data_IF_154420944419
#
_entry.id   IF_154420944419
#
_cell.length_a   1.000
_cell.length_b   1.000
_cell.length_c   1.000
_cell.angle_alpha   90.00
_cell.angle_beta   90.00
_cell.angle_gamma   90.00
#
_symmetry.space_group_name_H-M   'P 1'
#
loop_
_entity.id
_entity.type
_entity.pdbx_description
1 polymer ?
#
# COMPACT_ATOMS: atom_id res chain seq x y z
N UNK A 1 0.51 -16.53 9.95
CA UNK A 1 2.00 -17.66 10.44
C UNK A 1 2.74 -17.84 10.00
N UNK A 2 3.85 -18.49 10.22
CA UNK A 2 4.79 -18.21 9.36
C UNK A 2 5.43 -20.29 9.61
N UNK A 3 5.64 -20.81 8.92
CA UNK A 3 6.50 -22.09 8.69
C UNK A 3 7.55 -22.31 9.64
N UNK A 4 7.88 -23.19 10.47
CA UNK A 4 8.69 -23.56 10.98
C UNK A 4 9.43 -24.97 10.22
N UNK A 5 11.20 -24.73 9.89
CA UNK A 5 11.76 -25.99 9.47
C UNK A 5 12.31 -26.59 10.74
N UNK A 6 11.87 -27.65 10.94
CA UNK A 6 12.38 -28.86 12.27
C UNK A 6 12.67 -29.52 11.42
N UNK A 7 14.31 -29.94 11.49
CA UNK A 7 15.32 -30.63 11.40
C UNK A 7 14.79 -32.12 11.15
N UNK A 8 13.60 -32.68 11.68
CA UNK A 8 13.63 -33.94 12.28
C UNK A 8 12.26 -34.22 12.31
N UNK A 9 11.04 -33.50 11.93
CA UNK A 9 9.74 -33.80 11.55
C UNK A 9 9.09 -33.83 9.97
N UNK A 10 8.43 -34.40 9.92
CA UNK A 10 7.77 -34.40 7.94
C UNK A 10 6.60 -33.69 7.83
N UNK A 11 6.11 -32.97 8.91
CA UNK A 11 5.27 -31.97 9.12
C UNK A 11 5.79 -30.64 9.33
N UNK A 12 5.24 -29.59 8.40
CA UNK A 12 5.35 -28.11 8.94
C UNK A 12 4.90 -27.89 10.08
N UNK A 13 5.47 -27.13 10.96
CA UNK A 13 4.82 -26.72 12.14
C UNK A 13 4.53 -24.52 12.19
N UNK A 14 3.33 -24.61 12.02
CA UNK A 14 3.53 -23.29 12.11
C UNK A 14 3.06 -22.27 13.25
N UNK A 15 3.64 -20.78 13.21
CA UNK A 15 3.96 -19.91 14.24
C UNK A 15 3.17 -18.62 14.01
N UNK A 16 2.20 -18.31 14.82
CA UNK A 16 1.92 -17.23 14.86
C UNK A 16 2.87 -16.01 15.15
N UNK A 17 2.74 -14.96 14.70
CA UNK A 17 4.35 -14.20 13.84
C UNK A 17 3.22 -12.56 14.17
N UNK A 18 3.95 -11.46 14.71
CA UNK A 18 3.39 -10.39 14.55
C UNK A 18 4.41 -9.55 13.24
N UNK A 19 3.53 -9.33 12.06
CA UNK A 19 4.13 -8.63 11.07
C UNK A 19 4.21 -7.06 10.83
N UNK A 20 5.38 -6.54 10.57
CA UNK A 20 5.45 -4.94 10.50
C UNK A 20 6.61 -5.05 8.65
N UNK A 21 5.96 -4.63 7.96
CA UNK A 21 6.62 -4.01 6.93
C UNK A 21 6.83 -2.51 6.74
N UNK A 22 8.13 -2.52 6.42
CA UNK A 22 8.58 -0.68 6.21
C UNK A 22 8.98 -0.92 5.28
N UNK A 23 8.83 -0.19 4.02
CA UNK A 23 10.02 -0.24 2.82
C UNK A 23 9.54 -1.69 2.36
N UNK A 24 10.92 -2.28 1.77
CA UNK A 24 11.34 -3.26 1.62
C UNK A 24 12.32 -4.23 2.76
N UNK A 25 11.62 -3.86 3.78
CA UNK A 25 11.87 -4.49 5.32
C UNK A 25 10.57 -5.30 5.96
N UNK A 26 10.64 -6.59 6.24
CA UNK A 26 9.86 -7.40 6.64
C UNK A 26 10.21 -7.39 8.14
N UNK A 27 9.53 -7.24 9.41
CA UNK A 27 10.18 -7.47 10.52
C UNK A 27 8.81 -8.28 10.68
N UNK A 28 9.58 -9.23 11.74
CA UNK A 28 8.35 -10.14 12.61
C UNK A 28 8.91 -10.90 14.42
N UNK A 29 7.85 -10.76 14.71
CA UNK A 29 8.03 -10.71 16.56
C UNK A 29 7.06 -11.52 16.89
N UNK A 30 7.40 -12.37 18.41
CA UNK A 30 6.65 -13.03 18.55
C UNK A 30 5.10 -12.57 19.13
N UNK A 31 4.89 -11.12 19.57
CA UNK A 31 4.03 -10.92 19.81
C UNK A 31 3.79 -9.17 19.38
N UNK A 32 2.55 -8.80 19.25
CA UNK A 32 2.70 -7.08 19.01
C UNK A 32 3.31 -6.13 19.80
N UNK A 33 3.16 -6.55 20.97
CA UNK A 33 3.85 -5.49 21.92
C UNK A 33 5.17 -5.91 22.20
N UNK A 34 6.00 -6.66 21.37
CA UNK A 34 7.28 -7.11 21.66
C UNK A 34 8.53 -5.96 21.18
N UNK A 35 9.76 -5.46 22.21
CA UNK A 35 9.99 -4.30 21.78
C UNK A 35 11.26 -4.10 20.65
N UNK A 36 11.62 -6.13 20.61
CA UNK A 36 12.91 -6.46 19.89
C UNK A 36 12.11 -7.03 18.92
N UNK A 37 12.81 -7.47 17.48
CA UNK A 37 12.14 -8.51 16.43
C UNK A 37 12.48 -9.88 17.04
N UNK A 38 11.95 -10.72 16.34
CA UNK A 38 12.62 -12.53 16.35
C UNK A 38 13.66 -12.22 14.75
N UNK A 39 13.47 -11.63 14.27
CA UNK A 39 14.13 -11.38 12.74
C UNK A 39 13.39 -10.19 11.39
N UNK A 40 14.16 -10.85 10.35
CA UNK A 40 14.35 -9.43 9.37
C UNK A 40 14.62 -10.12 7.90
N UNK A 41 13.56 -9.81 7.30
CA UNK A 41 12.95 -10.51 5.91
C UNK A 41 13.57 -9.34 4.88
N UNK A 42 14.77 -9.23 4.10
CA UNK A 42 14.62 -8.03 3.27
C UNK A 42 14.39 -8.63 1.96
N UNK A 43 13.53 -7.81 1.47
CA UNK A 43 12.39 -8.21 0.31
C UNK A 43 13.11 -7.89 -1.02
N UNK A 44 14.40 -7.27 -0.99
CA UNK A 44 15.15 -7.57 -2.55
C UNK A 44 15.26 -9.05 -3.22
N UNK A 45 14.97 -9.12 -4.62
CA UNK A 45 14.54 -9.78 -5.34
C UNK A 45 13.92 -10.87 -5.10
N UNK A 46 12.65 -11.01 -3.98
CA UNK A 46 12.00 -11.64 -4.02
C UNK A 46 10.64 -11.74 -4.54
N UNK A 47 10.04 -12.84 -4.88
CA UNK A 47 8.95 -13.09 -5.42
C UNK A 47 8.00 -13.62 -4.69
N UNK A 48 6.44 -13.29 -4.94
CA UNK A 48 5.40 -13.72 -3.16
C UNK A 48 4.46 -14.64 -4.78
N UNK A 49 4.59 -15.56 -4.06
CA UNK A 49 3.31 -16.74 -4.50
C UNK A 49 2.54 -17.26 -4.04
N UNK A 50 1.09 -18.06 -4.40
CA UNK A 50 0.10 -18.00 -3.89
C UNK A 50 0.66 -20.01 -3.68
N UNK A 51 0.31 -20.45 -1.97
CA UNK A 51 0.64 -21.65 -2.39
C UNK A 51 -0.62 -22.52 -2.41
N UNK A 52 -1.33 -22.75 -2.90
CA UNK A 52 -2.80 -23.87 -2.75
C UNK A 52 -2.48 -24.75 -1.98
N UNK A 53 -1.26 -25.57 -1.74
CA UNK A 53 -1.05 -27.16 -1.15
C UNK A 53 -0.42 -27.34 0.20
N UNK A 54 -0.34 -25.68 0.68
CA UNK A 54 0.06 -26.10 2.05
C UNK A 54 -0.67 -25.77 3.47
N UNK A 55 -1.65 -24.57 3.19
CA UNK A 55 -2.73 -24.36 3.73
C UNK A 55 -3.77 -23.22 3.10
N UNK A 56 -5.00 -22.79 3.72
CA UNK A 56 -5.95 -21.93 3.48
C UNK A 56 -5.58 -20.63 3.35
N UNK A 57 -5.70 -19.81 2.22
CA UNK A 57 -4.76 -18.82 2.68
C UNK A 57 -3.44 -18.56 2.18
N UNK A 58 -2.82 -19.58 2.34
CA UNK A 58 -1.23 -19.73 2.11
C UNK A 58 -0.48 -18.72 1.10
N UNK A 59 0.40 -18.47 1.24
CA UNK A 59 1.43 -17.76 0.32
C UNK A 59 2.81 -17.64 0.90
N UNK A 60 3.98 -17.61 -0.23
CA UNK A 60 5.23 -17.88 0.11
C UNK A 60 5.98 -16.63 -0.65
N UNK A 61 7.02 -16.19 0.30
CA UNK A 61 7.71 -14.96 -0.08
C UNK A 61 9.46 -15.93 -0.78
N UNK A 62 9.55 -15.78 -1.58
CA UNK A 62 10.38 -17.14 -2.49
C UNK A 62 12.13 -16.29 -2.48
N UNK A 63 13.23 -16.33 -2.89
CA UNK A 63 14.27 -15.41 -3.17
C UNK A 63 15.33 -16.40 -4.14
N UNK A 64 15.41 -15.73 -4.91
CA UNK A 64 16.54 -16.56 -6.25
C UNK A 64 17.80 -16.69 -5.96
N UNK A 65 18.02 -17.54 -5.88
CA UNK A 65 19.48 -18.44 -6.11
C UNK A 65 19.38 -19.71 -5.48
N UNK A 66 20.49 -20.73 -5.49
CA UNK A 66 20.86 -21.81 -5.04
C UNK A 66 20.79 -21.99 -3.74
N UNK A 67 19.70 -22.50 -3.63
CA UNK A 67 19.38 -22.77 -1.98
C UNK A 67 18.99 -21.74 -1.28
N UNK A 68 18.30 -20.53 -2.06
CA UNK A 68 17.07 -19.91 -1.37
C UNK A 68 16.64 -19.79 -0.12
N UNK A 69 15.99 -19.23 1.06
CA UNK A 69 15.76 -19.58 2.01
C UNK A 69 14.11 -19.21 0.99
N UNK A 70 12.78 -20.20 1.49
CA UNK A 70 11.43 -19.69 1.29
C UNK A 70 10.74 -19.02 2.67
N UNK A 71 10.21 -19.08 2.74
CA UNK A 71 9.24 -18.36 3.62
C UNK A 71 7.77 -18.71 3.41
N UNK A 72 6.92 -19.90 3.73
CA UNK A 72 5.51 -19.79 3.91
C UNK A 72 4.56 -18.97 5.08
N UNK A 73 4.10 -18.43 4.52
CA UNK A 73 2.89 -17.74 5.56
C UNK A 73 1.66 -17.98 5.37
N UNK A 74 0.46 -18.08 6.37
CA UNK A 74 -0.75 -18.22 6.11
C UNK A 74 -1.34 -16.81 6.88
N UNK A 75 -2.28 -16.70 5.64
CA UNK A 75 -2.89 -15.33 6.58
C UNK A 75 -4.25 -15.43 8.05
N UNK A 76 -4.95 -15.31 8.25
CA UNK A 76 -6.16 -15.32 9.40
C UNK A 76 -7.33 -15.46 8.21
N UNK A 77 -7.27 -14.77 6.81
CA UNK A 77 -8.79 -14.35 5.95
C UNK A 77 -8.04 -14.54 4.62
N UNK A 78 -8.95 -14.83 3.70
CA UNK A 78 -8.28 -14.10 2.27
C UNK A 78 -7.84 -13.10 1.74
N UNK A 79 -8.99 -11.74 2.82
CA UNK A 79 -8.75 -10.44 2.66
C UNK A 79 -7.21 -10.34 3.11
N UNK A 80 -6.84 -10.53 4.28
CA UNK A 80 -5.76 -10.11 5.09
C UNK A 80 -4.78 -11.30 4.19
N UNK A 81 -5.00 -12.17 3.44
CA UNK A 81 -4.01 -12.71 2.38
C UNK A 81 -3.46 -11.73 1.03
N UNK A 82 -4.59 -11.20 0.34
CA UNK A 82 -4.56 -10.75 -0.76
C UNK A 82 -3.69 -9.13 -0.19
N UNK A 83 -4.11 -8.85 0.76
CA UNK A 83 -3.45 -7.17 1.20
C UNK A 83 -2.00 -7.21 1.16
N UNK A 84 -1.00 -8.83 1.97
CA UNK A 84 -0.01 -9.34 2.38
C UNK A 84 0.31 -9.31 0.70
N UNK A 85 0.09 -10.00 0.11
CA UNK A 85 0.39 -10.47 -1.03
C UNK A 85 1.19 -8.96 -2.04
N UNK A 86 -0.14 -8.50 -2.06
CA UNK A 86 -0.30 -7.21 -2.59
C UNK A 86 0.61 -5.97 -2.23
N UNK A 87 1.01 -5.83 -1.07
CA UNK A 87 1.90 -5.13 -0.33
C UNK A 87 3.42 -5.59 -0.51
N UNK A 88 3.76 -6.97 -0.49
CA UNK A 88 5.11 -7.59 -0.02
C UNK A 88 5.26 -6.98 -1.72
N UNK A 89 3.97 -7.73 -2.52
CA UNK A 89 4.41 -7.67 -4.49
C UNK A 89 5.01 -6.27 -4.34
N UNK A 90 4.43 -5.20 -3.98
CA UNK A 90 4.30 -3.56 -4.25
C UNK A 90 6.10 -2.93 -3.47
N UNK A 91 6.41 -4.00 -2.27
CA UNK A 91 8.37 -3.66 -1.54
C UNK A 91 9.30 -3.94 -2.55
N UNK A 92 8.64 -4.74 -3.42
CA UNK A 92 10.11 -5.48 -4.73
C UNK A 92 10.50 -3.96 -5.37
N UNK A 93 11.88 -4.46 -5.84
CA UNK A 93 12.65 -3.49 -6.35
C UNK A 93 12.13 -3.68 -7.83
N UNK A 94 11.60 -4.45 -8.33
CA UNK A 94 11.30 -4.72 -9.80
C UNK A 94 9.78 -4.01 -10.07
N UNK A 95 9.16 -4.04 -8.79
CA UNK A 95 7.73 -3.48 -8.46
C UNK A 95 8.26 -1.72 -8.60
N UNK A 96 9.05 -1.01 -7.63
CA UNK A 96 9.49 0.26 -8.34
C UNK A 96 9.66 0.82 -9.32
N UNK A 97 11.04 0.05 -9.72
CA UNK A 97 11.67 0.01 -11.29
C UNK A 97 10.62 0.54 -12.53
N UNK A 98 9.94 -0.53 -12.24
CA UNK A 98 8.43 -0.16 -13.45
C UNK A 98 7.91 0.60 -13.08
N UNK A 99 6.87 1.12 -11.85
CA UNK A 99 6.40 2.37 -11.44
C UNK A 99 6.94 3.51 -12.08
N UNK A 100 8.59 3.45 -11.71
CA UNK A 100 9.71 4.69 -12.30
C UNK A 100 9.28 4.76 -13.51
N UNK A 101 9.54 4.08 -14.33
CA UNK A 101 9.69 3.64 -15.86
C UNK A 101 8.55 4.08 -16.31
N UNK A 102 7.02 3.88 -15.74
CA UNK A 102 5.76 4.00 -16.06
C UNK A 102 5.68 5.90 -15.80
N UNK A 103 5.98 6.51 -14.50
CA UNK A 103 6.17 7.52 -14.07
C UNK A 103 6.65 8.80 -15.44
N UNK A 104 7.76 8.26 -15.20
CA UNK A 104 8.97 9.02 -16.24
C UNK A 104 8.30 8.89 -18.14
N UNK A 105 7.65 7.83 -18.46
CA UNK A 105 6.81 7.44 -19.64
C UNK A 105 5.66 8.95 -19.38
N UNK A 106 5.08 9.06 -18.45
CA UNK A 106 3.63 9.65 -18.31
C UNK A 106 4.26 11.55 -18.05
N UNK A 107 5.19 11.61 -17.82
CA UNK A 107 5.89 12.88 -17.58
C UNK A 107 5.85 13.69 -18.85
N UNK A 108 6.71 12.75 -19.76
CA UNK A 108 7.13 13.31 -21.30
C UNK A 108 5.80 13.44 -21.94
N UNK A 109 5.19 12.19 -21.87
CA UNK A 109 3.60 12.65 -22.56
C UNK A 109 3.00 13.71 -22.19
N UNK A 110 2.52 14.30 -20.81
CA UNK A 110 2.29 15.35 -20.39
C UNK A 110 2.75 16.91 -20.60
N UNK A 111 4.83 16.62 -21.33
CA UNK A 111 5.28 17.91 -21.34
C UNK A 111 5.25 17.97 -23.08
N UNK A 112 4.96 16.97 -23.82
CA UNK A 112 4.48 17.07 -24.84
C UNK A 112 3.08 17.73 -25.90
N UNK A 113 2.25 17.12 -24.79
CA UNK A 113 0.71 17.70 -24.70
C UNK A 113 0.74 19.54 -24.43
N UNK A 114 1.41 19.35 -23.48
CA UNK A 114 1.19 21.22 -22.99
C UNK A 114 2.28 22.02 -24.23
N UNK A 115 3.65 21.06 -25.27
CA UNK A 115 4.33 22.06 -25.87
C UNK A 115 3.20 22.04 -27.10
N UNK A 116 2.31 21.31 -27.33
CA UNK A 116 1.16 21.09 -28.71
C UNK A 116 0.41 22.09 -28.44
N UNK A 117 0.31 22.19 -27.13
CA UNK A 117 -1.17 23.43 -26.71
C UNK A 117 -0.75 25.09 -27.34
N UNK A 118 0.86 24.99 -26.95
CA UNK A 118 1.25 26.65 -26.82
C UNK A 118 1.72 26.50 -28.53
N UNK A 119 1.16 25.61 -29.23
CA UNK A 119 1.61 26.32 -30.97
C UNK A 119 0.48 26.22 -31.50
N UNK A 120 -0.76 26.29 -30.99
CA UNK A 120 -1.55 26.63 -31.99
C UNK A 120 -1.70 28.01 -32.17
N UNK A 121 -1.86 28.64 -33.39
CA UNK A 121 -2.25 30.09 -33.87
C UNK A 121 -3.16 30.90 -32.98
N UNK A 122 -2.87 31.88 -32.16
CA UNK A 122 -3.76 33.13 -31.98
C UNK A 122 -4.13 33.69 -33.27
N UNK A 123 -5.28 33.23 -33.85
CA UNK A 123 -6.34 34.16 -34.55
C UNK A 123 -6.44 35.20 -33.67
N UNK A 124 -5.75 36.53 -34.32
CA UNK A 124 -6.13 37.44 -33.81
C UNK A 124 -7.32 38.33 -34.56
N UNK A 125 -8.25 37.74 -33.86
CA UNK A 125 -10.11 38.62 -34.42
C UNK A 125 -9.98 40.27 -34.16
N UNK A 126 -9.54 41.14 -34.74
CA UNK A 126 -9.50 42.56 -34.67
C UNK A 126 -11.02 42.92 -34.60
N UNK A 127 -11.10 43.36 -33.35
CA UNK A 127 -12.30 44.62 -33.19
C UNK A 127 -13.68 44.42 -33.40
N UNK A 128 -14.32 44.53 -31.87
CA UNK A 128 -15.59 45.59 -32.21
C UNK A 128 -16.14 45.83 -30.54
N UNK A 129 -15.49 47.19 -30.39
CA UNK A 129 -16.38 47.55 -28.76
C UNK A 129 -17.60 47.43 -28.76
N UNK A 130 -18.30 46.96 -27.73
CA UNK A 130 -19.45 46.86 -27.33
C UNK A 130 -19.11 46.93 -25.91
N UNK A 131 -20.33 48.06 -25.21
CA UNK A 131 -20.59 49.04 -23.86
C UNK A 131 -20.94 47.87 -22.34
N UNK A 132 -20.08 48.46 -21.40
CA UNK A 132 -19.82 47.84 -20.44
C UNK A 132 -21.75 47.05 -19.79
N UNK A 133 -21.90 46.34 -18.86
CA UNK A 133 -22.77 46.00 -18.19
C UNK A 133 -22.22 44.70 -17.34
N UNK A 134 -21.95 45.44 -15.79
CA UNK A 134 -21.26 44.42 -14.92
C UNK A 134 -22.11 43.62 -14.56
N UNK A 135 -22.43 42.19 -14.44
CA UNK A 135 -22.90 41.27 -12.97
C UNK A 135 -21.67 40.81 -12.24
N UNK A 136 -21.91 41.14 -11.28
CA UNK A 136 -21.50 40.73 -10.32
C UNK A 136 -20.75 39.72 -10.04
N UNK A 137 -19.41 39.42 -9.26
CA UNK A 137 -18.49 38.08 -9.17
C UNK A 137 -19.17 37.55 -7.87
N UNK A 138 -19.50 36.36 -7.78
CA UNK A 138 -19.39 35.42 -6.92
C UNK A 138 -18.51 34.60 -6.85
N UNK A 139 -17.45 34.60 -5.44
CA UNK A 139 -16.50 33.95 -5.40
C UNK A 139 -16.73 32.65 -5.14
N UNK A 140 -16.14 31.74 -6.14
CA UNK A 140 -16.52 30.24 -5.93
C UNK A 140 -15.12 30.06 -5.04
N UNK A 141 -15.22 29.72 -3.80
CA UNK A 141 -13.44 28.95 -2.94
C UNK A 141 -13.11 27.66 -3.78
N UNK A 142 -12.37 27.74 -4.37
CA UNK A 142 -11.43 26.83 -4.39
C UNK A 142 -10.78 26.20 -3.71
N UNK A 143 -11.17 25.17 -2.91
CA UNK A 143 -10.54 24.18 -2.02
C UNK A 143 -9.46 23.75 -2.62
N UNK A 144 -8.40 23.63 -2.60
CA UNK A 144 -7.63 22.53 -2.96
C UNK A 144 -8.03 21.55 -2.34
N UNK A 145 -8.13 20.35 -3.52
CA UNK A 145 -7.84 19.02 -2.91
C UNK A 145 -6.73 18.73 -3.00
N UNK A 146 -5.67 18.51 -1.71
CA UNK A 146 -5.03 18.01 -0.79
C UNK A 146 -5.31 16.83 -1.33
N UNK A 147 -4.76 15.99 -2.10
CA UNK A 147 -4.42 14.92 -2.50
C UNK A 147 -3.17 14.54 -1.76
N UNK A 148 -3.99 13.98 -0.57
CA UNK A 148 -3.10 13.43 0.71
C UNK A 148 -1.95 12.29 0.16
N UNK A 149 -1.09 12.50 0.23
CA UNK A 149 0.22 11.25 0.34
C UNK A 149 -0.23 9.72 0.91
N UNK A 150 -0.26 8.87 0.50
CA UNK A 150 -0.47 7.54 0.50
C UNK A 150 0.31 7.33 1.88
N UNK A 151 -0.24 7.65 3.20
CA UNK A 151 -0.24 6.99 4.65
C UNK A 151 -1.28 6.66 4.84
N UNK A 152 -1.82 5.03 5.07
CA UNK A 152 -2.41 4.72 5.20
C UNK A 152 -2.15 4.73 7.40
N UNK A 153 -3.14 6.01 7.45
CA UNK A 153 -3.65 5.54 9.17
C UNK A 153 -4.33 4.68 9.52
N UNK A 154 -3.75 3.42 9.91
CA UNK A 154 -4.81 2.00 10.55
C UNK A 154 -5.00 2.34 12.16
N UNK A 155 -6.31 3.41 12.23
CA UNK A 155 -6.83 3.57 13.17
C UNK A 155 -7.72 1.89 13.08
N UNK A 156 -7.87 0.94 13.86
CA UNK A 156 -8.32 -0.41 13.80
C UNK A 156 -9.33 -0.04 14.71
N UNK A 157 -10.46 0.73 14.27
CA UNK A 157 -11.94 0.17 14.86
C UNK A 157 -12.66 -1.15 14.48
N UNK A 158 -12.22 -1.97 15.19
CA UNK A 158 -13.16 -3.69 15.31
C UNK A 158 -13.20 -3.58 16.62
N UNK A 159 -13.64 -2.52 17.26
CA UNK A 159 -14.17 -3.27 18.95
C UNK A 159 -15.84 -3.11 18.72
N UNK A 160 -16.58 -3.97 19.40
CA UNK A 160 -18.24 -3.86 19.59
C UNK A 160 -17.46 -3.74 20.55
N UNK A 161 -18.62 -2.90 21.06
CA UNK A 161 -19.10 -2.93 22.62
C UNK A 161 -18.19 -1.66 23.65
N UNK A 162 -18.66 -0.85 23.36
CA UNK A 162 -19.00 -0.09 25.52
C UNK A 162 -19.80 1.45 25.00
N UNK A 163 -20.51 1.38 24.98
CA UNK A 163 -21.05 3.24 25.40
C UNK A 163 -22.75 3.01 25.76
N UNK A 164 -23.40 2.71 26.77
CA UNK A 164 -24.49 2.90 27.38
C UNK A 164 -24.48 4.00 28.57
N UNK A 165 -23.83 5.54 28.58
CA UNK A 165 -22.93 5.79 29.94
C UNK A 165 -24.10 5.76 30.99
N UNK A 166 -23.24 6.10 32.41
CA UNK A 166 -23.11 7.00 33.39
C UNK A 166 -24.21 6.65 34.28
N UNK A 167 -24.28 6.10 35.53
CA UNK A 167 -23.51 6.83 36.71
C UNK A 167 -25.10 6.56 37.53
N UNK A 168 -24.73 6.14 38.68
CA UNK A 168 -24.64 6.49 40.30
C UNK A 168 -26.10 7.47 41.19
N UNK A 169 -26.85 6.61 41.45
CA UNK A 169 -27.04 7.20 43.17
C UNK A 169 -27.64 5.24 43.49
N UNK A 170 -27.00 4.86 45.24
CA UNK A 170 -27.57 5.62 46.08
C UNK A 170 -28.80 5.55 46.55
N UNK A 171 -29.02 4.72 47.71
CA UNK A 171 -30.24 3.69 48.59
C UNK A 171 -29.82 2.31 48.71
#
# INVERSE_FOLDING_TARGET
RMERYHHNHHVPSYQRRWFILKGNLLFYFEERESCDPLGLIVLEGCTVELCEAAEEFAFAIRFDGSGGKSYVLVADCQVAMEAWVKALSRASFDYMRLVVKELEKQLEEAQRSLAASHKSPKKLSSGRKRHLSNPMMIPIQEHPVILENGYSTWDNSCTLAEMACSDLSGG
#
